data_IF_477170346670
#
_entry.id   IF_477170346670
#
_cell.length_a   1.000
_cell.length_b   1.000
_cell.length_c   1.000
_cell.angle_alpha   90.00
_cell.angle_beta   90.00
_cell.angle_gamma   90.00
#
_symmetry.space_group_name_H-M   'P 1'
#
loop_
_entity.id
_entity.type
_entity.pdbx_description
1 polymer ?
#
# COMPACT_ATOMS: atom_id res chain seq x y z
N UNK A 1 7.29 0.56 -11.05
CA UNK A 1 6.22 0.95 -11.06
C UNK A 1 6.02 -0.30 -9.13
N UNK A 2 5.83 -1.52 -9.95
CA UNK A 2 5.46 -2.34 -8.29
C UNK A 2 6.35 -2.16 -7.15
N UNK A 3 7.80 -1.94 -7.33
CA UNK A 3 8.54 -2.02 -6.05
C UNK A 3 8.17 -0.55 -5.21
N UNK A 4 7.70 0.26 -6.07
CA UNK A 4 7.22 2.06 -5.37
C UNK A 4 5.98 1.71 -4.76
N UNK A 5 4.90 1.04 -5.46
CA UNK A 5 3.86 0.95 -4.91
C UNK A 5 3.82 0.29 -3.56
N UNK A 6 4.59 -0.91 -3.68
CA UNK A 6 5.11 -2.37 -2.55
C UNK A 6 5.26 -1.16 -1.41
N UNK A 7 6.74 -0.44 -1.66
CA UNK A 7 7.46 -0.05 -0.45
C UNK A 7 5.89 0.90 0.54
N UNK A 8 5.36 1.72 -0.39
CA UNK A 8 4.04 2.38 0.00
C UNK A 8 3.09 1.36 0.90
N UNK A 9 2.04 0.46 0.07
CA UNK A 9 2.06 -0.85 0.85
C UNK A 9 2.37 -0.98 1.94
N UNK A 10 3.75 -1.46 2.40
CA UNK A 10 4.38 -1.67 3.36
C UNK A 10 4.30 -0.32 4.05
N UNK A 11 4.69 0.66 3.77
CA UNK A 11 5.13 1.64 5.11
C UNK A 11 3.74 2.02 5.51
N UNK A 12 2.53 1.71 5.04
CA UNK A 12 0.78 1.89 5.52
C UNK A 12 0.38 0.85 6.52
N UNK A 13 1.09 -0.15 6.34
CA UNK A 13 1.17 -1.33 7.47
C UNK A 13 0.15 -2.45 6.58
N UNK A 14 -0.17 -2.71 5.54
CA UNK A 14 -0.98 -2.92 4.67
C UNK A 14 -0.59 -4.34 4.51
N UNK A 15 -1.18 -5.34 4.30
CA UNK A 15 -0.76 -6.75 3.54
C UNK A 15 -0.63 -6.88 1.92
N UNK A 16 0.35 -6.89 1.29
CA UNK A 16 0.80 -6.60 0.18
C UNK A 16 -0.06 -8.19 -0.59
N UNK A 17 -0.18 -8.97 -0.29
CA UNK A 17 -1.17 -10.68 -0.62
C UNK A 17 -2.67 -10.40 -0.60
N UNK A 18 -3.02 -9.21 0.24
CA UNK A 18 -4.72 -9.11 0.09
C UNK A 18 -5.05 -8.15 -0.93
N UNK A 19 -4.99 -8.77 -2.07
CA UNK A 19 -5.78 -7.96 -2.98
C UNK A 19 -7.24 -8.16 -3.51
N UNK A 20 -7.63 -7.47 -4.17
CA UNK A 20 -9.60 -7.32 -4.21
C UNK A 20 -9.72 -7.59 -5.75
N UNK A 21 -8.71 -7.29 -6.91
CA UNK A 21 -8.51 -7.97 -8.55
C UNK A 21 -7.74 -9.32 -8.48
N UNK A 22 -6.91 -9.06 -8.34
CA UNK A 22 -5.86 -9.93 -8.49
C UNK A 22 -6.05 -10.67 -7.30
N UNK A 23 -5.85 -12.13 -6.99
CA UNK A 23 -5.71 -13.30 -6.22
C UNK A 23 -4.61 -14.38 -6.27
N UNK A 24 -4.75 -14.73 -5.10
CA UNK A 24 -3.75 -16.18 -5.44
C UNK A 24 -2.17 -15.95 -5.13
N UNK A 25 -1.72 -14.28 -5.07
CA UNK A 25 -0.24 -13.81 -5.37
C UNK A 25 -0.08 -13.23 -4.38
N UNK A 26 1.55 -13.41 -3.40
CA UNK A 26 1.39 -12.70 -2.59
C UNK A 26 1.71 -10.94 -2.50
N UNK A 27 1.54 -10.66 -3.67
CA UNK A 27 1.53 -9.05 -4.10
C UNK A 27 0.41 -8.65 -4.88
N UNK A 28 -0.91 -9.56 -4.64
CA UNK A 28 -2.04 -9.12 -5.38
C UNK A 28 -2.42 -7.87 -5.50
N UNK A 29 -2.04 -7.36 -4.06
CA UNK A 29 -2.80 -5.74 -3.43
C UNK A 29 -1.79 -5.01 -4.30
N UNK A 30 -0.79 -5.36 -4.24
CA UNK A 30 0.46 -4.49 -5.30
C UNK A 30 0.09 -4.24 -6.72
N UNK A 31 -0.89 -5.28 -7.04
CA UNK A 31 -0.51 -5.08 -8.73
C UNK A 31 -1.69 -4.37 -9.28
N UNK A 32 -3.08 -4.50 -8.39
CA UNK A 32 -4.29 -3.72 -7.84
C UNK A 32 -3.93 -2.50 -8.31
N UNK A 33 -3.17 -1.64 -7.06
CA UNK A 33 -2.76 -0.90 -7.13
C UNK A 33 -1.91 0.30 -7.80
N UNK A 34 -0.95 -0.93 -8.46
CA UNK A 34 -0.04 -0.66 -9.92
C UNK A 34 -0.76 -0.42 -10.94
N UNK A 35 -1.78 -0.95 -11.25
CA UNK A 35 -2.78 -0.47 -12.32
C UNK A 35 -3.24 0.77 -12.43
N UNK A 36 -3.55 0.71 -11.26
CA UNK A 36 -4.52 2.73 -11.46
C UNK A 36 -3.33 3.58 -11.99
N UNK A 37 -1.97 3.65 -12.16
CA UNK A 37 -0.85 4.47 -12.12
C UNK A 37 -0.23 3.62 -14.01
N UNK A 38 -0.46 2.92 -14.23
CA UNK A 38 0.29 2.16 -15.60
C UNK A 38 0.48 2.73 -16.64
N UNK A 39 -1.27 3.64 -16.81
CA UNK A 39 -1.54 4.46 -18.13
C UNK A 39 -0.77 5.28 -18.29
N UNK A 40 -0.85 6.33 -16.93
CA UNK A 40 -0.04 7.54 -16.55
C UNK A 40 1.21 7.32 -16.67
N UNK A 41 2.01 6.44 -16.01
CA UNK A 41 3.61 6.52 -16.08
C UNK A 41 3.93 5.78 -16.33
N UNK A 42 4.04 4.18 -16.59
CA UNK A 42 4.89 3.56 -17.21
C UNK A 42 4.66 3.23 -18.76
N UNK A 43 3.42 3.13 -19.16
CA UNK A 43 3.02 2.67 -20.63
C UNK A 43 3.66 3.86 -21.49
N UNK A 44 3.43 4.92 -21.01
CA UNK A 44 4.08 6.16 -22.22
C UNK A 44 5.44 6.62 -22.24
N UNK A 45 5.85 6.14 -20.76
CA UNK A 45 7.21 5.99 -20.95
C UNK A 45 8.33 4.69 -21.25
N UNK A 46 7.83 3.83 -21.75
CA UNK A 46 8.05 2.57 -22.27
C UNK A 46 8.05 3.15 -23.76
N UNK A 47 6.69 3.26 -24.31
CA UNK A 47 6.78 3.73 -25.63
C UNK A 47 7.81 4.81 -26.41
N UNK A 48 7.98 5.82 -25.43
CA UNK A 48 8.71 6.80 -26.01
C UNK A 48 9.91 6.83 -25.47
N UNK A 49 10.29 5.56 -24.79
CA UNK A 49 11.79 5.31 -24.43
C UNK A 49 12.41 4.13 -25.60
N UNK A 50 11.71 3.41 -26.47
CA UNK A 50 11.13 2.12 -27.72
C UNK A 50 11.25 2.91 -28.72
N UNK A 51 10.87 4.06 -28.74
CA UNK A 51 11.37 4.96 -29.89
C UNK A 51 12.47 5.68 -29.89
N UNK A 52 13.51 5.68 -29.00
CA UNK A 52 14.68 6.08 -28.98
C UNK A 52 15.29 4.94 -29.43
N UNK A 53 16.66 4.83 -30.24
CA UNK A 53 17.52 4.09 -30.77
C UNK A 53 18.46 3.64 -29.35
N UNK A 54 18.05 3.89 -28.35
CA UNK A 54 19.24 3.89 -27.44
C UNK A 54 19.69 2.22 -26.61
N UNK A 55 21.07 2.15 -26.61
CA UNK A 55 22.06 1.05 -26.49
C UNK A 55 21.40 0.79 -24.75
N UNK A 56 21.30 1.28 -23.92
CA UNK A 56 21.05 1.22 -22.52
C UNK A 56 19.41 1.68 -22.58
N UNK A 57 18.64 0.96 -23.05
CA UNK A 57 17.43 1.30 -23.02
C UNK A 57 16.68 1.17 -21.20
N UNK A 58 17.10 0.08 -20.82
CA UNK A 58 15.99 -0.13 -19.67
C UNK A 58 16.86 0.60 -18.39
N UNK A 59 17.88 0.75 -18.44
CA UNK A 59 18.41 2.30 -17.75
C UNK A 59 17.79 3.35 -18.19
N UNK A 60 17.03 3.92 -19.44
CA UNK A 60 16.69 4.94 -19.96
C UNK A 60 15.65 4.87 -19.12
N UNK A 61 14.56 3.71 -19.87
CA UNK A 61 13.39 3.91 -18.93
C UNK A 61 13.57 3.65 -17.07
N UNK A 62 14.04 3.10 -16.61
CA UNK A 62 13.88 3.49 -14.72
C UNK A 62 13.85 4.99 -14.72
N UNK A 63 15.37 5.62 -15.36
CA UNK A 63 15.64 7.02 -15.13
C UNK A 63 14.03 7.94 -15.35
N UNK A 64 13.37 7.81 -16.69
CA UNK A 64 12.52 8.32 -16.96
C UNK A 64 10.70 8.13 -16.08
N UNK A 65 11.14 6.99 -15.77
CA UNK A 65 9.88 5.97 -15.10
C UNK A 65 9.55 7.20 -13.37
N UNK A 66 11.09 7.15 -12.70
CA UNK A 66 11.81 7.88 -11.84
C UNK A 66 11.00 9.49 -11.62
N UNK A 67 11.43 9.83 -12.75
CA UNK A 67 11.74 11.22 -13.15
C UNK A 67 10.04 11.31 -13.32
N UNK A 68 8.86 10.77 -14.00
CA UNK A 68 7.66 10.46 -14.05
C UNK A 68 6.66 10.69 -12.66
N UNK A 69 7.22 9.49 -11.67
CA UNK A 69 7.13 9.38 -10.66
C UNK A 69 7.35 10.92 -9.65
N UNK A 70 8.14 11.63 -9.56
CA UNK A 70 8.70 12.56 -9.15
C UNK A 70 7.65 13.96 -9.55
N UNK A 71 7.42 13.87 -10.92
CA UNK A 71 6.32 14.97 -11.69
C UNK A 71 4.91 14.48 -11.41
N UNK A 72 4.59 13.55 -11.03
CA UNK A 72 3.29 12.98 -10.86
C UNK A 72 3.40 12.81 -9.02
N UNK A 73 4.16 13.21 -8.44
CA UNK A 73 4.25 12.83 -6.66
C UNK A 73 3.34 11.66 -6.58
N UNK A 74 3.99 10.85 -7.06
CA UNK A 74 2.62 9.29 -7.58
C UNK A 74 3.00 8.62 -5.84
N UNK A 75 3.84 8.71 -5.19
CA UNK A 75 4.23 8.25 -3.46
C UNK A 75 2.94 8.77 -2.66
N UNK A 76 2.74 9.89 -2.72
CA UNK A 76 2.11 10.82 -1.95
C UNK A 76 0.40 10.07 -2.38
N UNK A 77 -0.17 10.84 -3.95
CA UNK A 77 -0.80 10.01 -4.09
C UNK A 77 -1.65 8.47 -3.50
N UNK A 78 -0.55 7.86 -4.19
CA UNK A 78 -0.61 6.36 -4.05
C UNK A 78 -0.86 6.29 -2.29
N UNK A 79 -0.42 6.66 -1.60
CA UNK A 79 -0.76 6.88 0.13
C UNK A 79 -2.23 7.13 0.46
N UNK A 80 -2.42 8.33 -0.40
CA UNK A 80 -3.72 9.00 -0.09
C UNK A 80 -4.79 7.82 -0.47
N UNK A 81 -4.70 7.79 -1.61
CA UNK A 81 -5.65 6.89 -2.85
C UNK A 81 -5.60 5.21 -2.40
N UNK A 82 -5.10 4.69 -1.36
CA UNK A 82 -4.83 3.79 -0.43
C UNK A 82 -6.05 3.70 0.69
N UNK A 83 -5.34 4.83 1.71
CA UNK A 83 -6.17 5.49 2.66
C UNK A 83 -7.89 5.51 2.20
N UNK A 84 -7.99 6.17 1.34
CA UNK A 84 -9.42 6.27 1.09
C UNK A 84 -10.09 5.44 0.30
N UNK A 85 -9.13 4.34 -0.12
CA UNK A 85 -10.03 2.94 -0.60
C UNK A 85 -10.32 2.26 0.69
N UNK A 86 -9.54 2.57 1.92
CA UNK A 86 -9.49 1.13 2.80
C UNK A 86 -10.19 2.07 3.85
N UNK A 87 -10.25 3.31 4.00
CA UNK A 87 -11.02 3.84 5.58
C UNK A 87 -12.56 5.09 5.07
N UNK A 88 -12.35 5.28 3.64
CA UNK A 88 -13.31 5.89 2.74
C UNK A 88 -13.08 7.49 3.27
N UNK A 89 -14.21 8.47 3.19
CA UNK A 89 -13.70 9.87 2.77
C UNK A 89 -13.86 10.53 4.56
N UNK A 90 -14.69 9.74 5.25
CA UNK A 90 -14.61 10.32 6.48
C UNK A 90 -13.60 9.91 7.46
N UNK A 91 -12.82 9.67 7.27
CA UNK A 91 -11.46 9.06 8.32
C UNK A 91 -10.88 9.68 7.57
N UNK A 92 -10.79 10.60 6.83
CA UNK A 92 -9.46 11.44 6.51
C UNK A 92 -9.04 12.25 7.27
N UNK A 93 -10.17 12.95 8.64
CA UNK A 93 -9.86 13.63 9.68
C UNK A 93 -8.69 13.37 10.30
N UNK A 94 -7.56 14.26 10.89
CA UNK A 94 -6.62 14.08 11.19
C UNK A 94 -6.46 12.80 12.34
N UNK A 95 -5.70 12.06 12.18
CA UNK A 95 -6.07 10.89 13.27
C UNK A 95 -5.91 11.34 14.79
N UNK A 96 -6.33 10.57 15.30
CA UNK A 96 -6.01 11.06 16.71
C UNK A 96 -5.74 9.44 16.96
N UNK A 97 -4.32 9.84 16.65
CA UNK A 97 -3.14 8.82 17.25
C UNK A 97 -2.74 8.90 18.92
N UNK A 98 -4.53 7.98 19.12
CA UNK A 98 -4.37 7.78 20.58
C UNK A 98 -3.97 5.91 20.79
N UNK A 99 -2.27 5.90 20.57
CA UNK A 99 -1.93 4.51 21.21
C UNK A 99 -1.57 4.46 22.20
N UNK A 100 -3.55 3.51 22.23
CA UNK A 100 -3.28 2.50 23.45
C UNK A 100 -2.75 1.53 23.61
N UNK A 101 -1.67 1.40 24.33
CA UNK A 101 -0.81 0.55 24.67
C UNK A 101 -1.73 -0.83 25.51
N UNK A 102 -2.99 -0.86 25.19
CA UNK A 102 -3.82 -2.34 25.44
C UNK A 102 -3.18 -3.06 24.57
N UNK A 103 -2.42 -4.14 24.78
CA UNK A 103 -2.39 -5.02 24.83
C UNK A 103 -3.65 -5.71 25.20
N UNK A 104 -4.72 -6.54 24.12
CA UNK A 104 -5.81 -6.84 24.28
C UNK A 104 -6.16 -8.64 24.04
N UNK A 105 -6.65 -9.46 24.73
CA UNK A 105 -7.77 -10.61 24.34
C UNK A 105 -8.74 -10.63 23.64
N UNK A 106 -8.65 -11.58 22.65
CA UNK A 106 -10.34 -11.37 21.80
C UNK A 106 -11.21 -12.09 22.67
N UNK A 107 -12.19 -11.68 22.80
CA UNK A 107 -13.08 -12.65 23.77
C UNK A 107 -13.96 -13.74 23.31
N UNK A 108 -14.04 -13.92 21.88
CA UNK A 108 -14.67 -14.80 20.88
C UNK A 108 -15.81 -14.31 20.74
N UNK A 109 -16.29 -12.86 21.02
CA UNK A 109 -17.65 -12.53 20.66
C UNK A 109 -17.67 -10.62 20.36
N UNK A 110 -18.07 -10.87 19.30
CA UNK A 110 -18.28 -9.63 18.68
C UNK A 110 -17.03 -8.45 18.39
N UNK A 111 -16.78 -7.55 19.18
CA UNK A 111 -15.74 -6.47 19.31
C UNK A 111 -15.25 -6.26 20.66
N UNK A 112 -15.69 -7.24 21.70
CA UNK A 112 -15.39 -7.38 22.93
C UNK A 112 -13.82 -8.04 23.15
N UNK A 113 -13.08 -7.21 24.26
CA UNK A 113 -11.79 -7.57 24.00
C UNK A 113 -11.82 -7.40 25.87
N UNK A 114 -10.55 -8.33 26.78
CA UNK A 114 -10.30 -8.46 27.70
C UNK A 114 -8.63 -7.67 28.02
N UNK A 115 -8.27 -7.55 29.23
CA UNK A 115 -7.06 -6.81 28.96
C UNK A 115 -5.86 -7.85 28.62
N UNK A 116 -4.64 -7.89 28.57
CA UNK A 116 -3.38 -8.45 28.24
C UNK A 116 -3.15 -8.62 29.27
N UNK A 117 -2.25 -10.02 29.44
CA UNK A 117 -1.30 -10.08 30.66
C UNK A 117 -1.92 -9.60 32.08
N UNK A 118 -3.11 -10.51 32.20
CA UNK A 118 -3.52 -10.46 33.68
C UNK A 118 -3.54 -12.18 33.47
N UNK A 119 -3.72 -12.67 34.59
CA UNK A 119 -4.19 -14.13 34.73
C UNK A 119 -5.32 -14.58 35.20
N UNK A 120 -6.05 -15.07 34.54
CA UNK A 120 -7.76 -14.84 34.58
C UNK A 120 -8.10 -16.22 35.67
N UNK A 121 -7.13 -17.43 35.63
CA UNK A 121 -7.10 -18.44 36.46
C UNK A 121 -7.49 -18.16 38.01
N UNK A 122 -8.62 -18.75 38.81
CA UNK A 122 -9.16 -18.56 40.04
C UNK A 122 -7.94 -19.78 40.90
N UNK A 123 -7.21 -19.81 41.45
CA UNK A 123 -6.31 -20.49 42.27
C UNK A 123 -6.95 -21.59 43.08
N UNK A 124 -6.71 -22.75 42.78
CA UNK A 124 -7.92 -23.61 42.88
C UNK A 124 -6.82 -24.30 44.11
#
# INVERSE_FOLDING_TARGET
MYGIVHSVVAALGCSPGLGFVHTGNDRSFVYDVADLYKAEVSIPVAFDAAALDDVDLESTVRRRVRDAVVDHRLLERCARDITMLLLGEEETLEPEWEQEEVLSLWSGRGHTTVAGGISYGVDW
#
